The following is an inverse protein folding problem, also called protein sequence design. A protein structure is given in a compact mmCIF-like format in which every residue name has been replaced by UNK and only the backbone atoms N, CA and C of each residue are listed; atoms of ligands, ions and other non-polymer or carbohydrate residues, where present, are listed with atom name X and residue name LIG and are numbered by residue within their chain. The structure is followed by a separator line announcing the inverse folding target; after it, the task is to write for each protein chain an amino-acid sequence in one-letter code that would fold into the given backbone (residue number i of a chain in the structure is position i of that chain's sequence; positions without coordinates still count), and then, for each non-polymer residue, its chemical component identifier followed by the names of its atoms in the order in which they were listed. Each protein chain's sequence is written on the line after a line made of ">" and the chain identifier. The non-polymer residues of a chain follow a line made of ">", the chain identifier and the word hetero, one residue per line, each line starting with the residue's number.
data_IF_865584506718
#
_entry.id   IF_865584506718
#
_cell.length_a   1.000
_cell.length_b   1.000
_cell.length_c   1.000
_cell.angle_alpha   90.00
_cell.angle_beta   90.00
_cell.angle_gamma   90.00
#
_symmetry.space_group_name_H-M   'P 1'
#
loop_
_entity.id
_entity.type
_entity.pdbx_description
1 polymer ?
#
# COMPACT_ATOMS: atom_id res chain seq x y z
N UNK A 1 -19.42 -1.58 40.65
CA UNK A 1 -17.76 -1.58 41.23
C UNK A 1 -17.37 -0.82 39.47
N UNK A 2 -16.85 0.20 39.96
CA UNK A 2 -16.22 0.91 38.44
C UNK A 2 -14.86 -0.21 38.78
N UNK A 3 -14.40 -1.54 37.53
CA UNK A 3 -13.15 -1.75 37.70
C UNK A 3 -12.14 -1.21 37.43
N UNK A 4 -10.98 -1.00 38.15
CA UNK A 4 -9.80 0.37 38.12
C UNK A 4 -9.18 -0.43 36.44
N UNK A 5 -9.04 0.98 35.93
CA UNK A 5 -8.55 0.85 34.49
C UNK A 5 -7.58 -0.42 34.79
N UNK A 6 -7.16 -1.13 33.78
CA UNK A 6 -6.27 -2.09 33.55
C UNK A 6 -5.06 -1.07 33.30
N UNK A 7 -4.21 -1.12 34.09
CA UNK A 7 -2.73 -0.27 33.49
C UNK A 7 -2.08 -1.29 32.54
N UNK A 8 -1.56 -0.19 31.44
CA UNK A 8 -1.29 -0.84 30.46
C UNK A 8 0.12 -0.69 30.40
N UNK A 9 0.71 -1.78 29.76
CA UNK A 9 1.83 -2.47 30.10
C UNK A 9 2.17 -2.23 28.84
N UNK A 10 4.35 -2.71 28.81
CA UNK A 10 4.66 -2.08 27.59
C UNK A 10 4.47 -3.10 26.56
N UNK A 11 4.11 -4.47 27.24
CA UNK A 11 3.52 -5.70 25.78
C UNK A 11 2.34 -5.46 24.81
N UNK A 12 1.26 -4.49 25.94
CA UNK A 12 0.27 -3.71 25.29
C UNK A 12 0.56 -2.70 23.99
N UNK A 13 1.38 -2.06 24.36
CA UNK A 13 1.78 -1.27 23.43
C UNK A 13 2.70 -2.06 22.26
N UNK A 14 3.26 -3.18 22.29
CA UNK A 14 4.23 -4.03 21.54
C UNK A 14 3.57 -4.72 20.57
N UNK A 15 2.10 -4.95 21.01
CA UNK A 15 1.13 -5.70 20.21
C UNK A 15 0.09 -5.30 20.04
N UNK A 16 -0.08 -4.35 20.58
CA UNK A 16 -1.37 -2.63 19.59
C UNK A 16 -0.84 -2.92 18.32
N UNK A 17 -2.68 -3.02 17.89
CA UNK A 17 -3.21 -3.17 16.44
C UNK A 17 -3.51 -2.13 16.38
N UNK A 18 -3.17 -0.65 15.39
CA UNK A 18 -4.17 0.62 15.62
C UNK A 18 -5.78 0.28 14.93
N UNK A 19 -6.89 0.98 15.62
CA UNK A 19 -7.96 0.98 14.70
C UNK A 19 -8.44 2.42 14.16
N UNK A 20 -9.43 2.07 14.21
CA UNK A 20 -10.29 3.29 13.95
C UNK A 20 -10.68 4.34 14.66
N UNK A 21 -10.30 3.61 15.92
CA UNK A 21 -10.69 4.55 17.68
C UNK A 21 -9.55 5.33 17.90
N UNK A 22 -9.13 6.55 17.31
CA UNK A 22 -8.67 7.98 17.60
C UNK A 22 -8.22 8.02 19.14
N UNK A 23 -8.80 7.55 20.09
CA UNK A 23 -8.48 7.93 21.28
C UNK A 23 -7.55 7.07 21.74
N UNK A 24 -8.25 5.62 21.35
CA UNK A 24 -6.80 4.48 21.84
C UNK A 24 -5.70 4.56 21.52
N UNK A 25 -5.77 4.78 20.06
CA UNK A 25 -4.75 5.00 19.23
C UNK A 25 -3.52 5.90 20.22
N UNK A 26 -3.89 6.91 20.14
CA UNK A 26 -3.58 8.34 20.80
C UNK A 26 -2.98 7.77 22.28
N UNK A 27 -3.64 7.06 23.53
CA UNK A 27 -3.50 6.44 24.35
C UNK A 27 -1.78 5.75 24.30
N UNK A 28 -2.21 4.71 23.44
CA UNK A 28 -1.27 3.95 22.93
C UNK A 28 0.00 4.49 22.52
N UNK A 29 0.06 5.58 22.07
CA UNK A 29 1.41 6.55 21.09
C UNK A 29 1.55 7.32 22.07
N UNK A 30 0.75 8.14 23.72
CA UNK A 30 1.53 8.38 24.81
C UNK A 30 2.07 7.64 25.93
N UNK A 31 1.34 6.49 25.46
CA UNK A 31 2.27 4.88 26.39
C UNK A 31 3.54 4.69 26.26
N UNK A 32 3.86 4.31 24.89
CA UNK A 32 5.05 4.28 24.07
C UNK A 32 6.25 5.28 24.33
N UNK A 33 5.45 6.30 24.33
CA UNK A 33 6.57 7.34 24.32
C UNK A 33 7.00 8.02 25.63
N UNK A 34 6.90 6.98 27.06
CA UNK A 34 7.10 6.61 28.78
C UNK A 34 8.41 5.76 28.41
N UNK A 35 8.57 4.87 27.18
CA UNK A 35 9.50 4.08 27.44
C UNK A 35 10.49 4.43 26.05
N UNK A 36 11.87 4.52 27.05
CA UNK A 36 13.22 5.09 26.23
C UNK A 36 13.59 3.55 25.53
N UNK A 37 12.94 2.65 24.81
CA UNK A 37 13.20 1.91 24.16
C UNK A 37 12.59 1.51 22.97
N UNK A 38 13.21 1.01 21.61
CA UNK A 38 13.00 0.55 20.44
C UNK A 38 12.26 -0.44 20.47
N UNK A 39 10.49 -0.15 19.99
CA UNK A 39 9.69 -0.99 19.81
C UNK A 39 9.36 -1.42 17.80
N UNK A 40 10.10 -1.56 17.29
CA UNK A 40 10.13 -1.34 15.71
C UNK A 40 8.53 -2.30 15.88
N UNK A 41 8.09 -3.03 16.57
CA UNK A 41 6.92 -3.75 15.97
C UNK A 41 5.42 -2.89 16.44
N UNK A 42 5.65 -1.34 16.69
CA UNK A 42 4.71 -0.86 17.30
C UNK A 42 5.05 0.42 15.90
N UNK A 43 6.17 0.88 15.66
CA UNK A 43 6.34 2.24 14.96
C UNK A 43 6.08 1.53 13.17
N UNK A 44 6.16 0.61 12.95
CA UNK A 44 5.97 -0.09 11.92
C UNK A 44 4.65 -0.16 11.39
N UNK A 45 3.36 0.08 12.73
CA UNK A 45 1.85 -0.09 12.38
C UNK A 45 1.56 1.37 12.20
N UNK A 46 1.89 2.41 12.79
CA UNK A 46 2.01 3.76 12.94
C UNK A 46 2.57 4.24 11.55
N UNK A 47 1.36 4.79 10.65
CA UNK A 47 1.67 5.21 9.30
C UNK A 47 0.33 6.55 9.07
N UNK A 48 0.54 7.40 8.65
CA UNK A 48 0.03 8.82 7.85
C UNK A 48 -1.77 8.51 8.27
N UNK A 49 -1.89 7.43 7.80
CA UNK A 49 -3.52 6.81 7.80
C UNK A 49 -3.92 6.54 9.32
N UNK A 50 -3.74 5.81 10.14
CA UNK A 50 -3.98 6.08 11.41
C UNK A 50 -4.52 7.04 11.99
N UNK A 51 -5.57 6.64 12.15
CA UNK A 51 -6.00 8.53 13.36
C UNK A 51 -5.67 8.28 14.77
N UNK A 52 -5.04 9.73 14.51
CA UNK A 52 -4.35 9.70 16.05
C UNK A 52 -4.27 11.25 16.51
N UNK A 53 -4.65 11.61 17.97
CA UNK A 53 -4.59 13.13 18.14
C UNK A 53 -3.83 13.58 17.60
N UNK A 54 -3.01 13.99 16.86
CA UNK A 54 -1.56 14.33 17.08
C UNK A 54 -1.38 16.22 17.87
N UNK A 55 -2.36 16.96 17.21
CA UNK A 55 -2.26 17.97 18.30
C UNK A 55 -2.44 17.58 20.34
N UNK A 56 -2.70 16.65 20.03
CA UNK A 56 -2.95 16.50 22.13
C UNK A 56 -1.48 16.09 22.08
N UNK A 57 -1.06 15.29 21.34
CA UNK A 57 0.44 14.96 22.07
C UNK A 57 1.36 15.77 21.42
N UNK A 58 1.69 16.83 20.33
CA UNK A 58 2.04 18.16 20.09
C UNK A 58 1.70 18.57 21.53
N UNK A 59 1.14 19.19 21.82
CA UNK A 59 0.88 19.78 22.87
C UNK A 59 1.18 19.54 24.47
N UNK A 60 1.16 18.20 24.82
CA UNK A 60 1.81 17.24 25.98
C UNK A 60 3.71 17.63 25.64
N UNK A 61 3.95 17.32 24.46
CA UNK A 61 5.19 17.04 24.28
C UNK A 61 6.26 18.65 24.55
N UNK A 62 5.69 19.98 23.76
CA UNK A 62 5.94 20.70 23.79
C UNK A 62 6.02 21.48 25.18
N UNK A 63 5.13 21.02 25.69
CA UNK A 63 4.85 22.12 27.20
C UNK A 63 6.21 20.68 28.22
N UNK A 64 6.71 19.88 28.12
CA UNK A 64 7.91 19.58 28.52
C UNK A 64 9.57 20.12 28.31
N UNK A 65 9.85 20.20 29.89
CA UNK A 65 11.33 20.54 30.30
C UNK A 65 12.60 19.73 29.19
N UNK A 66 12.17 18.50 29.07
CA UNK A 66 13.08 17.66 28.79
C UNK A 66 12.48 16.65 27.77
N UNK A 67 12.55 16.45 26.79
CA UNK A 67 12.77 15.41 25.81
C UNK A 67 13.19 14.51 25.79
N UNK A 68 12.59 12.97 26.29
CA UNK A 68 13.26 11.63 25.63
C UNK A 68 13.50 11.70 24.39
N UNK A 69 14.43 10.87 23.76
CA UNK A 69 14.45 11.02 22.08
C UNK A 69 13.89 10.60 21.16
N UNK A 70 12.96 9.56 21.80
CA UNK A 70 12.12 9.17 20.96
C UNK A 70 10.71 10.51 20.77
N UNK A 71 9.87 11.01 22.26
CA UNK A 71 9.37 12.46 22.33
C UNK A 71 9.82 13.11 21.07
N UNK A 72 11.10 13.28 21.33
CA UNK A 72 11.90 14.63 20.28
C UNK A 72 11.65 14.22 19.11
N UNK A 73 12.30 12.66 18.84
CA UNK A 73 11.99 12.01 16.74
C UNK A 73 10.55 12.33 17.10
N UNK A 74 9.19 12.19 17.73
CA UNK A 74 7.85 12.28 17.44
C UNK A 74 7.35 13.61 17.31
N UNK A 75 7.83 14.27 17.59
CA UNK A 75 7.72 16.16 17.50
C UNK A 75 8.07 16.46 16.08
N UNK A 76 9.58 16.17 15.96
CA UNK A 76 9.72 16.09 14.76
C UNK A 76 9.33 15.91 13.42
N UNK A 77 8.87 14.42 13.48
CA UNK A 77 8.16 13.55 12.39
C UNK A 77 6.26 13.98 12.79
N UNK A 78 5.95 14.54 13.66
CA UNK A 78 4.48 15.56 13.56
C UNK A 78 5.03 17.17 12.78
N UNK A 79 5.79 18.19 12.56
CA UNK A 79 6.57 19.00 12.52
C UNK A 79 6.88 18.35 10.78
N UNK A 80 7.28 17.41 10.62
CA UNK A 80 7.61 16.71 8.89
C UNK A 80 6.43 16.95 8.23
N UNK A 81 5.48 15.73 9.05
CA UNK A 81 4.73 14.89 8.15
C UNK A 81 2.93 15.92 8.08
N UNK A 82 2.89 16.24 9.45
CA UNK A 82 1.56 17.19 9.74
C UNK A 82 1.65 18.48 9.66
N UNK A 83 2.63 18.98 10.06
CA UNK A 83 2.22 20.45 9.58
C UNK A 83 3.28 21.26 8.97
N UNK A 84 4.27 20.46 8.29
CA UNK A 84 5.13 20.27 7.13
C UNK A 84 6.05 21.66 7.46
N UNK A 85 6.74 22.43 8.64
CA UNK A 85 7.30 23.34 9.58
C UNK A 85 8.81 22.73 9.36
N UNK A 86 9.20 22.86 8.46
CA UNK A 86 10.91 22.53 8.37
C UNK A 86 11.92 22.68 9.34
N UNK A 87 11.49 24.19 9.87
CA UNK A 87 12.46 24.73 10.86
C UNK A 87 12.27 24.01 12.27
N UNK A 88 11.11 23.43 12.80
CA UNK A 88 10.64 22.84 14.12
C UNK A 88 11.17 21.52 13.80
N UNK A 89 10.85 21.00 12.69
CA UNK A 89 11.05 19.70 12.25
C UNK A 89 12.66 19.59 12.79
N UNK A 90 13.37 20.20 11.67
CA UNK A 90 15.25 20.23 11.89
C UNK A 90 15.48 20.39 13.43
N UNK A 91 14.93 21.14 14.71
CA UNK A 91 15.17 21.45 16.01
C UNK A 91 14.97 20.14 16.42
N UNK A 92 13.45 19.59 16.21
CA UNK A 92 13.56 18.22 17.21
C UNK A 92 14.11 17.38 16.91
N UNK A 93 14.15 17.16 15.34
CA UNK A 93 15.38 15.75 14.67
C UNK A 93 16.83 15.99 15.67
N UNK A 94 17.10 17.06 15.57
CA UNK A 94 18.84 17.60 15.95
C UNK A 94 18.51 17.17 17.82
N UNK A 95 17.43 17.41 18.50
CA UNK A 95 17.40 17.02 19.60
C UNK A 95 17.68 15.02 19.27
N UNK A 96 16.51 14.91 18.85
CA UNK A 96 16.33 13.60 18.85
C UNK A 96 17.90 12.76 18.85
N UNK A 97 18.86 13.04 17.91
CA UNK A 97 20.38 12.61 17.60
C UNK A 97 21.06 13.08 18.43
N UNK A 98 21.18 13.70 19.07
CA UNK A 98 21.98 14.10 20.49
C UNK A 98 21.80 13.08 21.40
N UNK A 99 20.05 12.91 21.15
CA UNK A 99 19.63 11.59 21.92
C UNK A 99 19.89 10.05 21.56
N UNK A 100 20.61 10.38 20.87
CA UNK A 100 21.02 9.10 20.30
C UNK A 100 19.72 7.75 18.65
N UNK A 101 18.90 9.03 18.94
CA UNK A 101 17.64 8.40 18.27
C UNK A 101 18.38 8.73 16.43
N UNK A 102 18.70 7.09 15.60
CA UNK A 102 18.84 6.79 14.61
C UNK A 102 18.38 6.89 13.38
N UNK A 103 16.62 6.90 13.88
CA UNK A 103 15.26 7.57 12.97
C UNK A 103 15.37 8.69 12.55
N UNK A 104 16.08 9.86 13.48
CA UNK A 104 15.44 11.06 13.13
C UNK A 104 17.11 10.94 12.00
N UNK A 105 18.19 10.68 12.14
CA UNK A 105 18.89 10.73 11.00
C UNK A 105 18.51 10.18 9.75
N UNK A 106 18.02 8.93 9.49
CA UNK A 106 17.14 8.72 8.64
C UNK A 106 16.09 9.50 7.91
N UNK A 107 15.39 10.39 9.05
CA UNK A 107 14.04 11.29 8.47
C UNK A 107 14.68 12.64 7.81
N UNK A 108 16.02 12.93 8.45
CA UNK A 108 16.96 14.32 8.38
C UNK A 108 17.56 14.04 6.90
N UNK A 109 18.42 12.52 6.86
CA UNK A 109 18.80 12.50 5.06
C UNK A 109 17.37 12.30 3.85
N UNK A 110 16.33 11.74 4.20
CA UNK A 110 15.16 11.52 3.40
C UNK A 110 14.88 13.08 3.00
N UNK A 111 14.94 13.80 4.62
CA UNK A 111 14.01 15.72 3.83
C UNK A 111 15.53 16.29 3.36
N UNK A 112 16.87 16.16 3.23
CA UNK A 112 17.34 16.71 2.27
C UNK A 112 17.48 15.91 0.62
N UNK A 113 17.48 14.82 0.73
CA UNK A 113 17.12 13.58 -0.57
C UNK A 113 16.10 14.48 -1.29
N UNK A 114 14.69 14.14 -0.24
CA UNK A 114 13.54 14.41 -1.70
C UNK A 114 13.19 16.12 -1.58
N UNK A 115 13.05 16.75 -0.42
CA UNK A 115 12.45 17.99 0.01
C UNK A 115 13.53 18.95 -0.29
N UNK A 116 14.33 19.58 0.35
CA UNK A 116 15.59 20.16 0.05
C UNK A 116 16.43 20.05 -1.67
N UNK A 117 16.66 19.13 -1.54
CA UNK A 117 17.26 18.23 -2.72
C UNK A 117 19.17 18.50 -2.79
N UNK A 118 19.21 18.48 -1.28
CA UNK A 118 20.28 19.20 -1.28
C UNK A 118 21.66 17.41 -1.24
N UNK A 119 21.95 17.24 -1.54
CA UNK A 119 22.56 15.83 -2.22
C UNK A 119 23.89 15.48 -1.04
N UNK A 120 24.65 16.80 -0.74
CA UNK A 120 25.38 16.36 0.13
C UNK A 120 25.32 16.33 1.65
N UNK A 121 24.14 16.98 1.83
CA UNK A 121 23.66 16.67 3.49
C UNK A 121 22.89 15.35 3.26
N UNK A 122 22.21 15.17 2.44
CA UNK A 122 21.56 13.77 2.62
C UNK A 122 22.11 12.64 2.48
N UNK A 123 23.53 12.87 1.60
CA UNK A 123 24.50 11.18 1.46
C UNK A 123 25.47 11.13 3.02
N UNK A 124 25.58 12.56 3.34
CA UNK A 124 26.25 12.71 5.00
C UNK A 124 25.14 12.32 6.34
N UNK A 125 23.70 12.80 6.41
CA UNK A 125 22.94 11.86 7.33
C UNK A 125 22.51 10.80 6.89
N UNK A 126 22.54 9.98 5.63
CA UNK A 126 22.19 8.92 5.85
C UNK A 126 23.54 7.61 5.57
N UNK A 127 24.63 8.30 5.42
CA UNK A 127 26.31 7.54 5.87
C UNK A 127 26.34 7.63 7.43
N UNK A 128 25.67 8.58 8.01
CA UNK A 128 25.68 8.70 9.74
C UNK A 128 24.89 7.64 10.26
N UNK A 129 23.59 7.66 9.78
CA UNK A 129 22.68 7.03 9.94
C UNK A 129 23.40 5.38 9.89
N UNK A 130 23.41 4.92 9.17
CA UNK A 130 24.24 4.16 8.79
C UNK A 130 25.51 3.57 9.45
N UNK A 131 26.11 4.23 10.07
CA UNK A 131 27.54 3.95 10.89
C UNK A 131 27.17 4.17 12.21
N UNK A 132 25.58 4.36 12.67
CA UNK A 132 25.15 3.88 13.99
C UNK A 132 24.24 2.95 14.13
N UNK A 133 24.09 2.34 12.60
CA UNK A 133 23.28 0.85 12.70
C UNK A 133 21.87 1.12 12.05
N UNK A 134 21.24 2.02 12.22
CA UNK A 134 19.94 2.32 11.32
C UNK A 134 19.96 1.69 10.18
N UNK A 135 19.17 0.37 9.76
CA UNK A 135 19.01 -0.43 8.50
C UNK A 135 18.34 0.26 7.57
N UNK A 136 16.97 0.78 7.92
CA UNK A 136 16.38 1.09 7.19
C UNK A 136 17.34 2.26 6.30
N UNK A 137 18.00 3.30 6.88
CA UNK A 137 18.91 4.25 6.13
C UNK A 137 19.97 3.14 4.66
N UNK A 138 20.30 1.91 5.24
CA UNK A 138 20.62 1.76 4.38
C UNK A 138 20.32 1.15 2.48
N UNK A 139 18.72 1.09 3.14
CA UNK A 139 17.80 1.09 1.87
C UNK A 139 17.71 2.17 1.21
N UNK A 140 17.81 3.47 2.84
CA UNK A 140 17.28 4.89 1.78
C UNK A 140 18.80 5.67 1.00
N UNK A 141 19.44 5.09 1.68
CA UNK A 141 21.21 5.62 0.81
C UNK A 141 21.87 4.69 -0.45
N UNK A 142 21.00 3.52 -0.55
CA UNK A 142 21.16 2.63 -1.71
C UNK A 142 20.25 3.59 -2.61
N UNK A 143 19.13 3.97 -2.54
CA UNK A 143 17.53 4.77 -3.30
C UNK A 143 18.56 5.78 -3.97
N UNK A 144 18.77 6.68 -3.19
CA UNK A 144 19.77 8.03 -3.05
C UNK A 144 20.63 7.61 -4.06
N UNK A 145 21.95 6.66 -3.78
CA UNK A 145 22.75 6.49 -5.22
C UNK A 145 21.96 5.87 -6.92
N UNK A 146 20.85 5.12 -6.60
CA UNK A 146 20.20 4.48 -7.88
C UNK A 146 19.75 6.22 -8.16
N UNK A 147 19.52 6.93 -7.92
CA UNK A 147 19.00 8.29 -8.68
C UNK A 147 19.68 9.08 -9.04
N UNK A 148 21.13 8.58 -8.76
CA UNK A 148 22.12 9.35 -9.04
C UNK A 148 22.91 8.15 -10.00
N UNK A 149 22.64 7.31 -10.50
CA UNK A 149 23.34 6.37 -11.59
C UNK A 149 24.37 5.87 -11.01
N UNK A 150 24.50 5.76 -9.60
CA UNK A 150 25.76 4.94 -8.77
C UNK A 150 25.00 3.80 -8.46
N UNK A 151 24.90 2.71 -9.39
CA UNK A 151 24.53 1.32 -8.76
C UNK A 151 25.17 0.50 -8.32
N UNK A 152 26.78 0.79 -8.45
CA UNK A 152 27.82 0.05 -7.41
C UNK A 152 27.51 0.25 -6.20
N UNK A 153 27.64 1.69 -5.43
CA UNK A 153 27.47 2.22 -4.11
C UNK A 153 25.98 1.75 -4.10
N UNK A 154 25.00 1.75 -4.62
CA UNK A 154 23.53 1.05 -4.42
C UNK A 154 23.53 -0.34 -3.87
N UNK A 155 24.44 -1.27 -4.82
CA UNK A 155 24.30 -2.63 -4.83
C UNK A 155 25.18 -3.25 -3.13
N UNK A 156 26.22 -2.10 -2.84
CA UNK A 156 26.67 -2.17 -1.46
C UNK A 156 25.73 -1.94 -0.55
N UNK A 157 25.37 -1.03 -0.66
CA UNK A 157 24.09 -0.30 0.47
C UNK A 157 23.05 -1.60 0.76
N UNK A 158 22.21 -1.62 -0.40
CA UNK A 158 21.30 -3.01 -0.70
C UNK A 158 21.45 -4.19 0.34
N UNK A 159 22.94 -4.84 -0.42
CA UNK A 159 22.92 -6.30 0.66
C UNK A 159 23.97 -5.46 1.74
N UNK A 160 24.25 -5.09 2.21
CA UNK A 160 24.44 -4.58 3.42
C UNK A 160 23.24 -4.56 4.52
N UNK A 161 21.96 -4.05 3.73
CA UNK A 161 20.51 -4.28 3.90
C UNK A 161 20.03 -5.35 4.39
N UNK A 162 20.32 -6.90 3.48
CA UNK A 162 20.23 -7.89 3.42
C UNK A 162 20.68 -8.42 4.33
N UNK A 163 22.37 -8.15 4.21
CA UNK A 163 23.07 -8.97 5.32
C UNK A 163 22.01 -8.60 6.89
N UNK A 164 21.85 -7.66 7.01
CA UNK A 164 21.28 -7.14 8.75
C UNK A 164 19.63 -7.48 8.71
N UNK A 165 18.93 -8.75 7.63
CA UNK A 165 17.69 -8.89 7.47
C UNK A 165 16.42 -8.21 6.93
N UNK A 166 16.97 -6.99 6.33
CA UNK A 166 16.45 -6.32 5.57
C UNK A 166 15.31 -6.87 4.27
N UNK A 167 14.31 -7.14 4.76
CA UNK A 167 13.25 -7.79 3.71
C UNK A 167 12.95 -6.76 2.31
N UNK A 168 12.87 -5.65 3.06
CA UNK A 168 12.68 -4.76 1.37
C UNK A 168 13.40 -4.39 1.16
N UNK A 169 15.03 -4.50 1.14
CA UNK A 169 16.21 -4.32 0.84
C UNK A 169 15.78 -5.09 -0.72
N UNK A 170 15.89 -6.68 -0.07
CA UNK A 170 15.26 -7.65 -1.08
C UNK A 170 14.43 -7.19 -2.33
N UNK A 171 12.81 -6.72 -2.03
CA UNK A 171 12.51 -6.37 -2.96
C UNK A 171 13.14 -4.86 -3.73
N UNK A 172 13.76 -3.76 -2.86
CA UNK A 172 14.01 -2.86 -4.13
C UNK A 172 15.03 -3.95 -4.92
N UNK A 173 16.17 -4.32 -4.44
CA UNK A 173 16.67 -5.19 -5.32
C UNK A 173 16.16 -6.00 -7.21
N UNK A 174 14.83 -6.38 -6.71
CA UNK A 174 14.60 -7.08 -7.45
C UNK A 174 13.64 -6.88 -8.33
N UNK A 175 13.66 -5.16 -7.75
CA UNK A 175 12.51 -4.15 -8.99
C UNK A 175 13.64 -3.40 -9.73
N UNK A 176 14.80 -3.21 -9.03
CA UNK A 176 15.91 -2.67 -9.85
C UNK A 176 16.15 -3.54 -10.87
N UNK A 177 16.58 -5.04 -10.63
CA UNK A 177 16.97 -5.78 -11.79
C UNK A 177 15.87 -6.02 -12.68
N UNK A 178 14.81 -6.09 -12.47
CA UNK A 178 13.45 -5.91 -13.18
C UNK A 178 13.56 -4.53 -14.35
N UNK A 179 13.88 -3.42 -13.84
CA UNK A 179 13.97 -1.86 -14.55
C UNK A 179 15.28 -2.59 -15.18
N UNK A 180 16.41 -2.72 -15.16
CA UNK A 180 17.15 -3.19 -16.27
C UNK A 180 17.14 -4.33 -17.07
N UNK A 181 15.88 -5.02 -16.99
CA UNK A 181 15.52 -6.76 -17.61
C UNK A 181 16.65 -7.40 -17.29
N UNK A 182 17.25 -7.32 -16.37
CA UNK A 182 18.15 -8.57 -15.84
C UNK A 182 16.93 -9.35 -14.54
N UNK A 183 16.02 -10.67 -15.59
CA UNK A 183 15.29 -10.99 -14.83
C UNK A 183 15.64 -11.97 -14.21
N UNK A 184 16.99 -12.52 -14.49
CA UNK A 184 17.85 -13.63 -13.60
C UNK A 184 18.00 -13.25 -12.35
N UNK A 185 18.30 -11.79 -12.28
CA UNK A 185 18.86 -11.47 -11.06
C UNK A 185 17.61 -11.01 -9.89
N UNK A 186 16.35 -10.62 -10.76
CA UNK A 186 15.34 -9.60 -9.90
C UNK A 186 14.63 -11.31 -9.65
N UNK A 187 14.72 -12.44 -10.71
CA UNK A 187 13.96 -13.73 -10.17
C UNK A 187 14.93 -13.81 -8.88
N UNK A 188 16.14 -14.21 -8.06
CA UNK A 188 16.58 -14.59 -7.41
C UNK A 188 16.30 -13.32 -5.74
N UNK A 189 16.08 -12.43 -6.15
CA UNK A 189 16.37 -11.52 -5.47
C UNK A 189 14.36 -11.23 -4.55
N UNK A 190 13.63 -12.16 -5.53
CA UNK A 190 12.35 -11.88 -5.42
C UNK A 190 11.87 -13.72 -4.54
N UNK A 191 12.55 -14.36 -4.90
CA UNK A 191 12.70 -15.77 -4.48
C UNK A 191 13.50 -15.66 -3.21
N UNK A 192 14.22 -14.72 -3.00
CA UNK A 192 14.82 -14.60 -1.81
C UNK A 192 14.06 -14.09 -0.91
N UNK A 193 13.65 -13.31 -1.55
CA UNK A 193 12.20 -12.59 -0.19
C UNK A 193 11.15 -13.32 -0.24
N UNK A 194 10.70 -13.68 -1.01
CA UNK A 194 9.45 -14.93 -0.65
C UNK A 194 9.97 -15.75 0.36
N UNK A 195 11.25 -16.67 0.60
CA UNK A 195 11.89 -17.68 1.67
C UNK A 195 11.66 -16.53 2.93
N UNK A 196 12.19 -15.31 2.67
CA UNK A 196 11.75 -15.00 4.41
C UNK A 196 10.38 -14.19 4.64
N UNK A 197 9.24 -14.82 3.91
CA UNK A 197 7.76 -14.52 3.75
C UNK A 197 7.12 -13.42 3.53
N UNK A 198 8.15 -12.74 2.18
CA UNK A 198 7.20 -11.85 1.41
C UNK A 198 6.25 -12.06 1.06
N UNK A 199 5.37 -11.64 1.01
CA UNK A 199 3.83 -11.99 0.25
C UNK A 199 3.62 -11.41 -0.76
N UNK A 200 4.47 -10.10 -0.56
CA UNK A 200 4.01 -9.32 -2.18
C UNK A 200 4.92 -9.34 -3.08
N UNK A 201 6.53 -9.85 -2.94
CA UNK A 201 7.50 -10.54 -3.55
C UNK A 201 6.66 -11.44 -4.61
N UNK A 202 5.83 -12.52 -3.98
CA UNK A 202 4.84 -13.42 -4.57
C UNK A 202 4.18 -13.11 -5.92
N UNK A 203 3.66 -12.24 -5.69
CA UNK A 203 2.40 -11.15 -6.24
C UNK A 203 3.73 -10.80 -7.69
N UNK A 204 4.47 -10.20 -7.17
CA UNK A 204 5.22 -9.53 -8.27
C UNK A 204 5.56 -10.56 -9.26
N UNK A 205 6.73 -11.93 -8.66
CA UNK A 205 6.87 -12.87 -9.58
C UNK A 205 6.64 -13.34 -10.61
N UNK A 206 4.55 -13.59 -9.64
CA UNK A 206 3.78 -13.75 -10.40
C UNK A 206 3.00 -12.94 -11.58
N UNK A 207 3.20 -11.52 -11.66
CA UNK A 207 2.92 -11.01 -12.90
C UNK A 207 4.45 -10.88 -13.91
N UNK A 208 5.00 -11.35 -13.20
CA UNK A 208 6.32 -11.55 -14.32
C UNK A 208 6.30 -12.96 -15.30
N UNK A 209 5.75 -13.31 -14.39
CA UNK A 209 5.61 -14.35 -14.97
C UNK A 209 3.98 -14.42 -16.11
N UNK A 210 2.66 -13.63 -15.78
CA UNK A 210 2.04 -13.37 -16.16
C UNK A 210 2.09 -12.30 -17.77
N UNK A 211 3.06 -11.57 -17.51
CA UNK A 211 3.34 -10.29 -18.65
C UNK A 211 4.76 -10.25 -19.10
N UNK A 212 5.49 -11.12 -19.27
CA UNK A 212 7.18 -11.19 -19.40
C UNK A 212 7.53 -12.52 -20.42
N UNK A 213 7.19 -13.29 -19.34
CA UNK A 213 7.49 -15.01 -19.78
C UNK A 213 6.77 -15.75 -20.42
N UNK A 214 5.31 -15.11 -19.83
CA UNK A 214 4.15 -15.66 -20.30
C UNK A 214 3.93 -16.92 -20.00
N UNK A 215 4.61 -17.49 -18.70
CA UNK A 215 4.65 -18.65 -17.94
C UNK A 215 3.03 -18.86 -16.83
N UNK A 216 2.12 -19.39 -17.60
CA UNK A 216 0.47 -19.62 -16.72
C UNK A 216 0.82 -20.49 -15.88
N UNK A 217 1.72 -21.81 -15.54
CA UNK A 217 2.20 -22.58 -14.71
C UNK A 217 2.43 -21.90 -13.89
N UNK A 218 3.64 -21.24 -13.79
CA UNK A 218 4.23 -20.27 -12.91
C UNK A 218 3.26 -19.29 -12.25
N UNK A 219 2.87 -18.15 -12.94
CA UNK A 219 1.77 -17.15 -12.50
C UNK A 219 0.84 -17.77 -11.83
N UNK A 220 0.01 -18.95 -11.86
CA UNK A 220 -0.87 -19.41 -10.55
C UNK A 220 -0.08 -19.78 -9.55
N UNK A 221 1.00 -20.88 -9.51
CA UNK A 221 1.85 -21.16 -8.80
C UNK A 221 1.74 -19.90 -7.80
N UNK A 222 2.50 -19.27 -8.20
CA UNK A 222 3.16 -18.03 -7.05
C UNK A 222 1.43 -16.69 -6.47
N UNK A 223 0.47 -16.80 -7.49
CA UNK A 223 -0.62 -16.35 -7.06
C UNK A 223 -1.38 -16.80 -6.06
N UNK A 224 -1.33 -18.47 -6.15
CA UNK A 224 -1.93 -19.52 -5.41
C UNK A 224 -1.09 -19.19 -4.11
N UNK A 225 0.15 -19.30 -3.75
CA UNK A 225 1.10 -19.19 -2.66
C UNK A 225 0.53 -17.79 -2.29
N UNK A 226 0.25 -16.82 -2.21
CA UNK A 226 -0.34 -15.46 -1.87
C UNK A 226 -1.44 -15.37 -1.30
N UNK A 227 -2.16 -16.04 -2.28
CA UNK A 227 -3.84 -16.30 -1.32
C UNK A 227 -3.81 -16.79 -0.42
N UNK A 228 -2.86 -18.17 -0.18
CA UNK A 228 -2.64 -18.99 0.66
C UNK A 228 -2.40 -18.30 2.29
N UNK A 229 -1.77 -17.13 2.03
CA UNK A 229 -1.39 -16.14 2.98
C UNK A 229 -1.90 -15.10 2.97
N UNK A 230 -3.46 -15.33 2.36
CA UNK A 230 -4.26 -13.75 2.61
C UNK A 230 -4.00 -12.82 1.79
N UNK A 231 -3.47 -12.64 0.96
CA UNK A 231 -3.00 -11.94 0.30
C UNK A 231 -4.07 -11.55 -1.01
N UNK A 232 -5.31 -10.56 -0.85
CA UNK A 232 -6.40 -10.03 -1.36
C UNK A 232 -5.99 -9.76 -2.68
N UNK A 233 -5.07 -8.87 -3.32
CA UNK A 233 -4.25 -7.89 -4.13
C UNK A 233 -4.02 -9.63 -5.26
N UNK A 234 -3.52 -10.71 -4.76
CA UNK A 234 -3.47 -11.58 -5.46
C UNK A 234 -5.14 -12.63 -6.04
N UNK A 235 -6.12 -12.64 -5.17
CA UNK A 235 -7.06 -12.71 -5.96
C UNK A 235 -7.39 -11.97 -6.80
N UNK A 236 -7.87 -10.49 -6.68
CA UNK A 236 -7.86 -9.34 -7.44
C UNK A 236 -6.57 -9.79 -8.68
N UNK A 237 -5.92 -9.83 -9.00
CA UNK A 237 -4.75 -10.14 -10.38
C UNK A 237 -5.43 -11.39 -10.93
N UNK A 238 -5.64 -12.73 -10.30
CA UNK A 238 -6.26 -13.36 -10.82
C UNK A 238 -7.99 -13.08 -11.50
N UNK A 239 -8.70 -12.63 -10.72
CA UNK A 239 -9.80 -12.17 -11.31
C UNK A 239 -9.65 -11.23 -12.71
N UNK A 240 -8.74 -10.29 -13.00
CA UNK A 240 -8.47 -9.77 -13.94
C UNK A 240 -7.51 -10.43 -15.06
N UNK A 241 -7.13 -11.44 -14.36
CA UNK A 241 -6.10 -12.43 -15.50
C UNK A 241 -7.40 -13.52 -16.54
N UNK A 242 -8.35 -13.73 -15.65
CA UNK A 242 -9.70 -14.34 -16.27
C UNK A 242 -10.43 -13.60 -17.17
N UNK A 243 -10.99 -12.35 -16.24
CA UNK A 243 -11.59 -11.49 -17.30
C UNK A 243 -10.62 -11.03 -18.78
N UNK A 244 -9.72 -11.09 -18.50
CA UNK A 244 -8.95 -11.07 -20.27
C UNK A 244 -8.86 -11.96 -21.38
N UNK A 245 -9.13 -13.10 -20.67
CA UNK A 245 -8.86 -14.63 -20.92
C UNK A 245 -10.79 -15.00 -21.47
N UNK A 246 -11.65 -13.98 -21.03
CA UNK A 246 -12.84 -13.98 -21.16
C UNK A 246 -13.61 -15.45 -20.26
N UNK A 247 -12.92 -16.18 -19.28
CA UNK A 247 -13.26 -16.91 -18.99
C UNK A 247 -13.98 -16.78 -17.22
N UNK A 248 -15.29 -16.09 -17.66
CA UNK A 248 -16.01 -15.14 -16.39
C UNK A 248 -16.40 -16.28 -15.65
N UNK A 249 -16.31 -17.45 -15.29
CA UNK A 249 -16.56 -18.23 -14.20
C UNK A 249 -15.67 -18.18 -13.40
N UNK A 250 -14.56 -18.40 -13.93
CA UNK A 250 -13.18 -18.36 -12.55
C UNK A 250 -13.06 -16.90 -12.24
N UNK A 251 -13.32 -15.96 -13.15
CA UNK A 251 -12.86 -14.26 -13.29
C UNK A 251 -14.07 -13.98 -11.72
N UNK A 252 -15.41 -14.68 -11.86
CA UNK A 252 -16.10 -13.67 -10.85
C UNK A 252 -15.89 -15.13 -9.31
N UNK A 253 -15.57 -15.88 -9.54
CA UNK A 253 -15.04 -17.06 -8.28
C UNK A 253 -13.71 -16.10 -7.13
N UNK A 254 -12.97 -15.79 -8.31
CA UNK A 254 -11.74 -14.80 -7.96
C UNK A 254 -11.92 -13.40 -7.23
N UNK A 255 -12.89 -12.82 -8.09
CA UNK A 255 -13.61 -11.61 -7.70
C UNK A 255 -14.45 -11.36 -6.22
N UNK A 256 -15.53 -12.48 -6.06
CA UNK A 256 -16.17 -12.85 -5.34
C UNK A 256 -15.14 -13.14 -3.45
N UNK A 257 -14.06 -14.10 -3.93
CA UNK A 257 -13.04 -14.86 -2.96
C UNK A 257 -12.65 -13.01 -2.82
N UNK A 258 -12.15 -12.05 -3.20
CA UNK A 258 -11.41 -10.71 -2.82
C UNK A 258 -12.42 -9.94 -2.05
N UNK A 259 -13.53 -9.77 -2.71
CA UNK A 259 -14.67 -9.12 -2.05
C UNK A 259 -14.84 -9.73 -0.39
N UNK A 260 -15.14 -10.90 -0.81
CA UNK A 260 -15.48 -11.76 0.66
C UNK A 260 -14.12 -11.52 1.98
N UNK A 261 -13.14 -11.08 1.15
CA UNK A 261 -11.57 -11.05 1.97
C UNK A 261 -11.35 -9.61 2.62
N UNK A 262 -12.46 -8.87 2.22
CA UNK A 262 -12.53 -7.04 2.26
C UNK A 262 -11.65 -6.22 1.06
N UNK A 263 -10.82 -6.67 0.31
CA UNK A 263 -11.00 -6.12 -1.11
C UNK A 263 -11.82 -5.15 -1.32
N UNK A 264 -11.56 -3.61 -1.76
CA UNK A 264 -12.72 -2.93 -2.13
C UNK A 264 -12.07 -2.70 -3.86
N UNK A 265 -11.11 -2.91 -3.98
CA UNK A 265 -10.47 -2.49 -5.39
C UNK A 265 -11.26 -3.76 -6.51
N UNK A 266 -11.09 -4.83 -5.94
CA UNK A 266 -12.09 -6.35 -5.84
C UNK A 266 -14.06 -5.23 -6.51
N UNK A 267 -14.42 -4.95 -5.71
CA UNK A 267 -16.02 -4.34 -5.92
C UNK A 267 -16.06 -3.48 -6.68
N UNK A 268 -15.23 -2.10 -6.88
CA UNK A 268 -14.94 -1.24 -7.76
C UNK A 268 -14.38 -2.16 -9.32
N UNK A 269 -13.47 -2.94 -9.50
CA UNK A 269 -13.67 -3.50 -10.71
C UNK A 269 -14.50 -4.69 -11.10
N UNK A 270 -15.15 -4.89 -10.25
CA UNK A 270 -16.38 -5.59 -10.68
C UNK A 270 -17.49 -4.41 -11.03
N UNK A 271 -17.73 -3.87 -10.27
CA UNK A 271 -18.02 -2.65 -10.82
C UNK A 271 -18.61 -1.92 -11.98
N UNK A 272 -17.11 -1.55 -12.26
CA UNK A 272 -16.62 -1.25 -13.90
C UNK A 272 -17.05 -1.74 -14.82
N UNK A 273 -16.48 -3.16 -14.76
CA UNK A 273 -16.57 -4.53 -15.86
C UNK A 273 -18.26 -4.35 -15.95
N UNK A 274 -18.85 -4.56 -15.11
CA UNK A 274 -20.48 -4.58 -14.92
C UNK A 274 -20.90 -3.20 -15.44
N UNK A 275 -20.58 -2.09 -15.70
CA UNK A 275 -21.19 -1.09 -15.79
C UNK A 275 -20.83 -0.49 -17.58
N UNK A 276 -19.00 -1.75 -18.25
CA UNK A 276 -18.71 -1.95 -19.18
C UNK A 276 -19.99 -2.97 -20.41
N UNK A 277 -20.29 -3.53 -19.23
CA UNK A 277 -21.21 -4.60 -19.77
C UNK A 277 -22.70 -4.58 -19.89
N UNK A 278 -23.12 -3.51 -19.36
CA UNK A 278 -24.59 -2.81 -19.20
C UNK A 278 -25.25 -3.19 -20.12
N UNK A 279 -24.88 -3.58 -21.11
CA UNK A 279 -25.98 -3.34 -22.50
C UNK A 279 -26.38 -5.23 -22.43
N UNK A 280 -25.19 -5.73 -21.96
CA UNK A 280 -25.43 -7.36 -22.24
C UNK A 280 -25.78 -7.72 -21.34
N UNK A 281 -27.46 -8.55 -21.56
CA UNK A 281 -28.12 -8.74 -20.41
C UNK A 281 -27.26 -10.62 -19.66
N UNK A 282 -26.28 -11.12 -20.74
CA UNK A 282 -26.23 -12.23 -20.00
C UNK A 282 -25.12 -12.09 -19.13
N UNK A 283 -23.83 -11.01 -19.21
CA UNK A 283 -22.51 -10.76 -18.37
C UNK A 283 -23.48 -10.26 -17.00
N UNK A 284 -24.55 -8.90 -17.26
CA UNK A 284 -24.98 -8.33 -16.03
C UNK A 284 -25.58 -9.25 -15.36
N UNK A 285 -26.63 -10.47 -15.75
CA UNK A 285 -27.36 -11.44 -15.09
C UNK A 285 -26.48 -12.43 -14.39
N UNK A 286 -25.17 -12.28 -15.23
CA UNK A 286 -24.54 -14.02 -14.37
C UNK A 286 -23.70 -13.37 -13.07
N UNK A 287 -23.26 -11.86 -13.33
CA UNK A 287 -22.28 -11.34 -11.79
C UNK A 287 -23.31 -11.27 -10.95
N UNK A 288 -24.74 -10.59 -10.93
CA UNK A 288 -25.70 -10.67 -10.32
C UNK A 288 -25.82 -11.56 -9.39
N UNK A 289 -26.18 -12.89 -10.04
CA UNK A 289 -26.44 -14.20 -9.72
C UNK A 289 -25.82 -14.77 -8.68
N UNK A 290 -24.20 -14.95 -9.26
CA UNK A 290 -23.31 -14.87 -8.41
C UNK A 290 -22.77 -14.17 -7.51
N UNK A 291 -23.22 -12.96 -7.33
CA UNK A 291 -23.24 -12.31 -5.82
C UNK A 291 -24.38 -12.65 -5.02
N UNK A 292 -25.52 -12.63 -5.95
CA UNK A 292 -26.73 -13.55 -4.77
C UNK A 292 -26.62 -14.88 -4.10
N UNK A 293 -25.94 -15.28 -4.59
CA UNK A 293 -25.35 -16.93 -4.32
C UNK A 293 -24.27 -16.44 -3.10
N UNK A 294 -23.83 -15.72 -3.48
CA UNK A 294 -22.63 -15.29 -2.37
C UNK A 294 -23.13 -14.45 -1.25
N UNK A 295 -24.42 -14.10 -1.22
CA UNK A 295 -24.94 -12.56 -0.57
C UNK A 295 -23.99 -11.68 -0.51
N UNK A 296 -23.74 -11.06 -1.30
CA UNK A 296 -23.00 -10.14 -1.43
C UNK A 296 -23.92 -8.55 -1.88
N UNK A 297 -24.96 -8.64 -0.57
CA UNK A 297 -26.18 -7.63 -1.22
C UNK A 297 -25.63 -6.30 -1.44
N UNK A 298 -24.75 -5.73 -0.58
CA UNK A 298 -24.15 -4.31 -0.45
C UNK A 298 -23.74 -3.96 -1.90
N UNK A 299 -23.31 -4.86 -1.87
CA UNK A 299 -21.96 -4.94 -3.91
C UNK A 299 -23.11 -5.08 -4.72
N UNK A 300 -24.23 -5.75 -4.61
CA UNK A 300 -25.66 -5.93 -5.63
C UNK A 300 -26.08 -4.38 -5.69
N UNK A 301 -26.11 -3.98 -4.55
CA UNK A 301 -27.38 -2.18 -4.59
C UNK A 301 -26.18 -1.18 -5.35
N UNK A 302 -24.50 -1.68 -5.00
CA UNK A 302 -23.64 -0.28 -5.62
C UNK A 302 -23.50 -1.37 -7.01
N UNK A 303 -23.57 -2.19 -7.30
CA UNK A 303 -23.66 -2.34 -9.26
C UNK A 303 -24.84 -2.05 -9.25
N UNK A 304 -26.27 -2.08 -9.46
CA UNK A 304 -27.18 -1.79 -9.67
C UNK A 304 -27.68 0.03 -9.87
N UNK A 305 -26.84 0.42 -8.72
CA UNK A 305 -27.12 1.85 -9.30
C UNK A 305 -26.44 2.38 -10.13
N UNK A 306 -24.76 2.00 -10.58
CA UNK A 306 -24.60 2.29 -11.53
C UNK A 306 -24.78 2.04 -12.89
N UNK A 307 -25.58 0.77 -12.91
CA UNK A 307 -26.01 0.00 -14.18
C UNK A 307 -27.42 0.76 -14.51
N UNK A 308 -27.92 0.95 -13.47
CA UNK A 308 -29.78 1.13 -13.77
C UNK A 308 -29.77 2.85 -14.84
N UNK A 309 -28.65 3.25 -14.09
CA UNK A 309 -28.41 4.75 -15.15
C UNK A 309 -28.18 4.44 -16.51
N UNK A 310 -27.19 3.38 -16.98
CA UNK A 310 -26.95 2.71 -18.46
C UNK A 310 -28.33 2.31 -18.77
N UNK A 311 -28.78 1.16 -18.09
CA UNK A 311 -29.95 0.27 -18.47
C UNK A 311 -31.62 1.61 -18.80
N UNK A 312 -31.69 2.10 -18.32
CA UNK A 312 -32.97 2.83 -18.54
C UNK A 312 -32.64 3.58 -20.41
N UNK A 313 -31.26 4.39 -20.10
CA UNK A 313 -30.80 4.85 -21.50
C UNK A 313 -30.73 3.96 -22.36
N UNK A 314 -29.85 2.56 -22.11
CA UNK A 314 -30.44 1.63 -23.56
C UNK A 314 -31.89 0.68 -23.98
N UNK A 315 -32.48 0.77 -22.62
CA UNK A 315 -33.95 0.40 -22.78
C UNK A 315 -34.47 1.47 -23.80
N UNK A 316 -34.44 2.58 -23.45
CA UNK A 316 -35.02 4.37 -24.10
C UNK A 316 -34.86 3.91 -25.64
N UNK A 317 -32.98 3.61 -25.86
CA UNK A 317 -32.53 3.55 -27.16
C UNK A 317 -33.40 2.41 -27.93
N UNK A 318 -33.22 1.58 -27.09
CA UNK A 318 -33.54 -0.02 -28.03
C UNK A 318 -35.06 0.15 -28.36
N UNK A 319 -36.00 0.81 -27.55
CA UNK A 319 -37.44 1.15 -27.77
C UNK A 319 -37.48 2.01 -28.52
N UNK A 320 -37.04 3.44 -29.04
CA UNK A 320 -36.79 3.83 -29.57
C UNK A 320 -36.08 3.06 -31.44
N UNK A 321 -35.64 2.19 -31.23
CA UNK A 321 -34.86 2.03 -32.67
C UNK A 321 -35.95 1.03 -32.94
N UNK A 322 -36.75 0.09 -32.01
CA UNK A 322 -37.61 -0.49 -32.58
C UNK A 322 -39.17 0.28 -32.83
N UNK A 323 -39.47 1.47 -32.52
CA UNK A 323 -40.34 2.10 -33.39
C UNK A 323 -39.74 3.16 -34.35
N UNK A 324 -38.88 2.93 -34.35
CA UNK A 324 -38.67 3.88 -35.80
C UNK A 324 -37.62 3.10 -37.09
N UNK A 325 -36.84 2.16 -36.44
CA UNK A 325 -36.02 0.89 -37.41
C UNK A 325 -34.68 1.92 -37.10
N UNK A 326 -34.33 1.01 -37.34
CA UNK A 326 -32.37 0.72 -36.80
C UNK A 326 -31.98 2.16 -38.03
N UNK A 327 -31.72 1.84 -39.29
CA UNK A 327 -31.69 2.67 -40.22
C UNK A 327 -31.99 4.11 -40.17
N UNK A 328 -33.55 4.74 -39.43
CA UNK A 328 -33.80 6.11 -39.52
C UNK A 328 -33.06 6.55 -38.28
N UNK A 329 -33.28 5.61 -36.73
CA UNK A 329 -32.24 5.63 -36.09
C UNK A 329 -30.99 6.27 -36.02
N UNK A 330 -30.17 5.94 -36.50
CA UNK A 330 -28.59 6.42 -36.93
C UNK A 330 -28.42 7.03 -37.83
N UNK A 331 -29.78 7.60 -38.89
CA UNK A 331 -29.75 9.22 -39.88
C UNK A 331 -30.21 10.05 -38.66
N UNK A 332 -30.64 10.09 -37.73
CA UNK A 332 -31.27 11.07 -36.93
C UNK A 332 -30.30 11.20 -35.80
N UNK A 333 -29.31 10.19 -35.14
CA UNK A 333 -28.35 10.40 -34.19
C UNK A 333 -27.34 11.31 -35.14
N UNK A 334 -27.01 11.15 -36.76
CA UNK A 334 -26.05 11.63 -37.52
C UNK A 334 -26.55 13.09 -37.74
N UNK A 335 -27.36 13.15 -37.72
CA UNK A 335 -28.31 14.89 -37.78
C UNK A 335 -28.11 15.79 -36.58
N UNK A 336 -28.00 15.15 -35.62
CA UNK A 336 -27.71 15.40 -34.29
C UNK A 336 -26.30 15.57 -33.84
N UNK A 337 -25.51 15.02 -34.94
CA UNK A 337 -23.42 15.05 -34.75
C UNK A 337 -23.32 15.66 -35.40
N UNK A 338 -23.91 16.40 -36.11
CA UNK A 338 -23.37 17.60 -37.03
C UNK A 338 -23.90 18.65 -36.39
#
# INVERSE_FOLDING_TARGET
>A
MAESPVALTIDDVRNYVPTNNIDRNTLMLLERLKYDEDICSFDDKICPAVKINWDLIKRILISKTDLNKKEAYYLGWYYHVIEQNYGEMKKYYNIAIEKGDTRALHNMATYYHVIEKNEAYADMYYKVAVSRGQVESMCGLGAFYKDRENYAEMEKYLKMAIDKGNIKALIYFGHYYETIKNYYEMKKYYILAIENGNTRAMCLLATYYWNIEKNSELMFKYFRMAIEKGDTDAMLWLAIYFQNDKNYDEMLEYYVMAIKAGNNDAVNNLTAFAFDNACNDGISKMILDKLRENRLFDVIENIKSVIGDVGTAGTLVNTIISNVGRESFDEIVKALSD
#
